data_IF_343428994644
#
_entry.id   IF_343428994644
#
_cell.length_a   1.000
_cell.length_b   1.000
_cell.length_c   1.000
_cell.angle_alpha   90.00
_cell.angle_beta   90.00
_cell.angle_gamma   90.00
#
_symmetry.space_group_name_H-M   'P 1'
#
loop_
_entity.id
_entity.type
_entity.pdbx_description
1 polymer ?
#
# COMPACT_ATOMS: atom_id res chain seq x y z
N UNK A 1 6.26 14.01 24.36
CA UNK A 1 4.85 14.34 23.80
C UNK A 1 4.58 12.57 23.02
N UNK A 2 3.62 12.10 23.87
CA UNK A 2 2.74 10.70 23.15
C UNK A 2 1.76 11.97 22.45
N UNK A 3 1.39 12.05 21.57
CA UNK A 3 -0.06 12.54 20.80
C UNK A 3 -0.94 11.97 20.81
N UNK A 4 -1.66 12.21 21.38
CA UNK A 4 -3.18 11.35 21.12
C UNK A 4 -3.62 11.24 20.13
N UNK A 5 -4.21 9.60 19.85
CA UNK A 5 -5.25 10.01 18.67
C UNK A 5 -6.42 10.83 18.12
N UNK A 6 -6.88 11.30 19.17
CA UNK A 6 -8.12 12.60 19.24
C UNK A 6 -7.20 13.70 18.75
N UNK A 7 -6.16 14.28 19.44
CA UNK A 7 -5.49 14.97 18.90
C UNK A 7 -5.08 15.35 17.14
N UNK A 8 -4.54 14.62 16.58
CA UNK A 8 -4.40 14.15 15.29
C UNK A 8 -5.66 14.50 14.79
N UNK A 9 -6.41 13.68 14.90
CA UNK A 9 -7.83 13.58 14.54
C UNK A 9 -8.34 15.00 14.20
N UNK A 10 -8.35 15.58 15.35
CA UNK A 10 -9.07 17.52 15.46
C UNK A 10 -8.10 18.04 14.84
N UNK A 11 -7.24 18.12 14.88
CA UNK A 11 -5.75 18.19 13.76
C UNK A 11 -5.98 18.60 12.05
N UNK A 12 -6.41 17.56 11.61
CA UNK A 12 -7.28 17.33 10.32
C UNK A 12 -8.07 17.61 10.09
N UNK A 13 -9.43 17.65 11.06
CA UNK A 13 -10.59 18.60 10.89
C UNK A 13 -10.61 19.64 10.39
N UNK A 14 -9.77 20.36 11.72
CA UNK A 14 -9.34 21.66 11.30
C UNK A 14 -8.65 22.04 9.89
N UNK A 15 -7.82 21.33 9.36
CA UNK A 15 -7.33 21.64 8.27
C UNK A 15 -7.83 21.49 7.01
N UNK A 16 -8.74 20.70 7.10
CA UNK A 16 -9.48 20.44 6.07
C UNK A 16 -10.92 21.06 6.04
N UNK A 17 -11.28 21.72 6.84
CA UNK A 17 -12.69 22.70 7.29
C UNK A 17 -12.78 23.85 6.03
N UNK A 18 -11.36 24.39 5.95
CA UNK A 18 -10.90 25.35 4.96
C UNK A 18 -11.06 25.08 3.11
N UNK A 19 -10.73 23.84 2.89
CA UNK A 19 -10.39 23.83 1.54
C UNK A 19 -11.73 23.31 0.59
N UNK A 20 -12.11 23.65 -0.36
CA UNK A 20 -13.12 23.94 -1.64
C UNK A 20 -13.02 22.53 -1.73
N UNK A 21 -14.49 22.19 -2.13
CA UNK A 21 -15.16 20.74 -2.31
C UNK A 21 -14.04 19.95 -3.02
N UNK A 22 -14.20 20.03 -4.04
CA UNK A 22 -12.69 19.29 -5.46
C UNK A 22 -11.28 18.87 -4.43
N UNK A 23 -10.83 19.60 -3.75
CA UNK A 23 -10.07 19.47 -2.76
C UNK A 23 -10.11 18.22 -1.95
N UNK A 24 -11.26 18.52 -1.22
CA UNK A 24 -11.78 17.48 -0.25
C UNK A 24 -12.00 15.89 -0.42
N UNK A 25 -12.28 16.05 -2.01
CA UNK A 25 -13.14 14.90 -2.51
C UNK A 25 -11.18 14.28 -2.82
N UNK A 26 -10.36 14.81 -3.53
CA UNK A 26 -9.22 14.08 -3.70
C UNK A 26 -8.56 13.78 -2.68
N UNK A 27 -8.71 14.52 -1.19
CA UNK A 27 -8.01 13.84 -0.09
C UNK A 27 -8.28 12.73 0.70
N UNK A 28 -10.06 12.46 0.51
CA UNK A 28 -10.86 11.57 0.54
C UNK A 28 -10.45 10.03 -0.49
N UNK A 29 -10.06 10.40 -1.70
CA UNK A 29 -9.55 9.13 -2.44
C UNK A 29 -8.45 8.95 -2.45
N UNK A 30 -7.58 9.68 -1.74
CA UNK A 30 -6.12 9.31 -1.15
C UNK A 30 -6.61 8.12 0.05
N UNK A 31 -7.35 8.68 0.95
CA UNK A 31 -7.73 7.86 1.80
C UNK A 31 -7.91 6.42 2.14
N UNK A 32 -9.35 6.29 0.77
CA UNK A 32 -9.09 5.02 0.27
C UNK A 32 -8.44 4.80 -0.67
N UNK A 33 -7.68 5.15 -1.08
CA UNK A 33 -6.50 4.49 -1.99
C UNK A 33 -5.78 3.83 -0.58
N UNK A 34 -5.24 4.45 0.27
CA UNK A 34 -4.29 4.01 1.58
C UNK A 34 -4.84 2.87 1.81
N UNK A 35 -6.40 3.05 2.34
CA UNK A 35 -6.94 2.01 3.25
C UNK A 35 -6.85 0.50 2.10
N UNK A 36 -6.59 0.74 0.98
CA UNK A 36 -6.77 -0.50 0.25
C UNK A 36 -5.94 -1.17 -0.42
N UNK A 37 -4.71 -0.37 -0.41
CA UNK A 37 -3.30 -0.72 -0.42
C UNK A 37 -2.57 -1.03 1.24
N UNK A 38 -2.97 -0.75 1.91
CA UNK A 38 -2.19 -1.79 3.15
C UNK A 38 -2.64 -3.36 2.97
N UNK A 39 -4.22 -3.79 2.70
CA UNK A 39 -4.94 -4.70 2.56
C UNK A 39 -3.76 -5.93 1.30
N UNK A 40 -3.21 -4.73 0.09
CA UNK A 40 -2.83 -5.39 -0.77
C UNK A 40 -1.36 -5.20 -1.07
N UNK A 41 -0.23 -5.87 0.14
CA UNK A 41 0.85 -6.02 0.28
C UNK A 41 1.82 -6.86 -1.03
N UNK A 42 0.69 -7.39 -1.99
CA UNK A 42 1.51 -7.88 -2.90
C UNK A 42 2.26 -6.87 -4.09
N UNK A 43 3.41 -6.73 -3.98
CA UNK A 43 3.85 -5.77 -5.12
C UNK A 43 3.69 -6.25 -6.43
N UNK A 44 3.10 -5.18 -7.02
CA UNK A 44 2.86 -4.99 -8.20
C UNK A 44 3.61 -5.38 -9.49
N UNK A 45 4.38 -5.74 -9.77
CA UNK A 45 5.99 -6.71 -10.22
C UNK A 45 5.41 -7.74 -10.05
N UNK A 46 4.79 -8.45 -8.93
CA UNK A 46 4.78 -9.98 -8.89
C UNK A 46 3.23 -10.32 -9.32
N UNK A 47 2.06 -9.44 -9.52
CA UNK A 47 1.16 -9.14 -9.97
C UNK A 47 1.29 -9.56 -11.76
N UNK A 48 2.23 -8.87 -11.99
CA UNK A 48 2.37 -8.88 -13.58
C UNK A 48 3.33 -10.46 -14.25
N UNK A 49 3.97 -10.79 -12.89
CA UNK A 49 4.61 -11.59 -13.33
C UNK A 49 3.57 -13.42 -13.29
N UNK A 50 2.79 -13.27 -12.77
CA UNK A 50 1.73 -14.10 -12.33
C UNK A 50 0.96 -14.04 -13.09
N UNK A 51 0.34 -13.64 -13.80
CA UNK A 51 -0.32 -12.82 -15.33
C UNK A 51 0.44 -13.36 -16.17
N UNK A 52 1.19 -13.18 -16.37
CA UNK A 52 2.47 -13.98 -18.00
C UNK A 52 2.59 -15.23 -17.40
N UNK A 53 2.67 -15.95 -16.30
CA UNK A 53 3.08 -17.26 -16.05
C UNK A 53 2.05 -18.58 -15.73
N UNK A 54 0.10 -17.87 -15.67
CA UNK A 54 -0.57 -18.23 -15.50
C UNK A 54 -1.24 -18.84 -14.48
N UNK A 55 0.12 -18.72 -13.55
CA UNK A 55 -0.48 -19.04 -12.55
C UNK A 55 -0.10 -18.11 -11.11
N UNK A 56 -0.29 -17.40 -10.09
CA UNK A 56 0.21 -16.12 -9.60
C UNK A 56 1.40 -17.05 -8.68
N UNK A 57 2.31 -16.23 -8.92
CA UNK A 57 3.82 -16.82 -8.09
C UNK A 57 3.88 -15.74 -7.00
N UNK A 58 4.06 -16.16 -5.81
CA UNK A 58 4.50 -15.19 -4.55
C UNK A 58 6.03 -15.19 -4.56
N UNK A 59 6.30 -13.57 -3.88
CA UNK A 59 7.59 -13.42 -3.52
C UNK A 59 8.83 -14.51 -3.08
N UNK A 60 8.02 -15.36 -2.57
CA UNK A 60 8.48 -16.26 -1.53
C UNK A 60 9.24 -16.90 -2.59
N UNK A 61 8.61 -17.72 -3.36
CA UNK A 61 9.00 -18.43 -4.89
C UNK A 61 9.96 -17.44 -5.83
N UNK A 62 9.82 -16.76 -5.92
CA UNK A 62 10.79 -15.86 -6.75
C UNK A 62 11.98 -15.79 -6.03
N UNK A 63 12.23 -15.56 -4.31
CA UNK A 63 13.16 -15.67 -3.67
C UNK A 63 14.23 -16.94 -3.69
N UNK A 64 13.39 -18.31 -3.33
CA UNK A 64 14.09 -19.33 -3.66
C UNK A 64 14.38 -20.07 -5.06
N UNK A 65 13.84 -19.63 -6.21
CA UNK A 65 14.44 -19.87 -7.32
C UNK A 65 15.66 -18.73 -7.45
N UNK A 66 15.63 -17.71 -7.51
CA UNK A 66 16.38 -16.68 -7.69
C UNK A 66 17.64 -16.57 -6.90
N UNK A 67 17.92 -17.02 -5.79
CA UNK A 67 18.25 -16.70 -4.47
C UNK A 67 19.01 -17.78 -3.84
N UNK A 68 18.03 -19.22 -3.48
CA UNK A 68 18.24 -20.52 -2.78
C UNK A 68 18.58 -21.32 -3.74
N UNK A 69 18.48 -21.36 -4.72
CA UNK A 69 19.20 -22.40 -6.15
C UNK A 69 20.62 -22.23 -6.31
N UNK A 70 21.01 -21.22 -6.21
CA UNK A 70 22.57 -21.05 -6.34
C UNK A 70 23.45 -21.28 -5.29
N UNK A 71 22.81 -21.69 -4.06
CA UNK A 71 23.60 -21.67 -2.69
C UNK A 71 23.83 -23.05 -2.42
N UNK A 72 24.04 -24.36 -3.41
CA UNK A 72 24.49 -25.44 -3.55
C UNK A 72 25.67 -25.86 -4.53
N UNK A 73 26.97 -25.23 -3.89
CA UNK A 73 28.16 -25.06 -4.12
C UNK A 73 29.09 -24.92 -3.07
#
# INVERSE_FOLDING_TARGET
MRTNHEDLIAKVMSSVGGLPAFRIEELLDYIEFQKNHEEKTEDPILKVAGVLSGEPISSKEIDEELYLSHSRI
#
